data_IF_772108824743
#
_entry.id   IF_772108824743
#
_cell.length_a   1.000
_cell.length_b   1.000
_cell.length_c   1.000
_cell.angle_alpha   90.00
_cell.angle_beta   90.00
_cell.angle_gamma   90.00
#
_symmetry.space_group_name_H-M   'P 1'
#
loop_
_entity.id
_entity.type
_entity.pdbx_description
1 polymer ?
#
# COMPACT_ATOMS: atom_id res chain seq x y z
N UNK A 1 121.49 -57.38 55.02
CA UNK A 1 121.95 -58.75 54.43
C UNK A 1 121.01 -59.46 54.49
N UNK A 2 120.37 -60.00 53.55
CA UNK A 2 120.53 -59.96 52.22
C UNK A 2 119.51 -60.60 50.95
N UNK A 3 119.66 -60.53 50.52
CA UNK A 3 118.60 -60.17 48.92
C UNK A 3 117.45 -61.40 48.61
N UNK A 4 116.25 -60.43 47.66
CA UNK A 4 115.06 -61.43 47.41
C UNK A 4 114.36 -61.06 46.34
N UNK A 5 114.67 -60.29 45.12
CA UNK A 5 113.81 -59.62 44.21
C UNK A 5 113.39 -61.02 42.74
N UNK A 6 112.54 -60.56 42.12
CA UNK A 6 111.69 -58.93 41.68
C UNK A 6 110.15 -60.03 41.48
N UNK A 7 108.81 -59.40 40.50
CA UNK A 7 107.78 -59.76 41.04
C UNK A 7 107.46 -60.75 40.03
N UNK A 8 105.62 -61.09 40.23
CA UNK A 8 104.70 -62.03 39.91
C UNK A 8 102.98 -61.07 39.12
N UNK A 9 102.98 -60.73 38.54
CA UNK A 9 101.81 -59.93 38.32
C UNK A 9 100.85 -60.57 38.23
N UNK A 10 99.94 -60.80 38.75
CA UNK A 10 98.79 -61.69 38.48
C UNK A 10 97.57 -61.18 39.34
N UNK A 11 97.60 -60.67 40.37
CA UNK A 11 96.33 -59.68 40.85
C UNK A 11 95.47 -58.84 40.83
N UNK A 12 95.52 -58.39 39.56
CA UNK A 12 94.83 -56.52 39.31
C UNK A 12 93.71 -56.84 38.18
N UNK A 13 93.55 -58.62 37.44
CA UNK A 13 92.85 -58.63 36.68
C UNK A 13 91.45 -59.44 36.68
N UNK A 14 91.72 -60.23 38.29
CA UNK A 14 90.55 -60.58 39.35
C UNK A 14 90.13 -59.61 39.69
N UNK A 15 89.35 -57.92 39.52
CA UNK A 15 88.88 -57.68 40.37
C UNK A 15 87.70 -56.81 39.51
N UNK A 16 88.24 -56.61 38.21
CA UNK A 16 87.10 -56.26 36.90
C UNK A 16 85.92 -56.86 36.68
N UNK A 17 85.84 -58.79 37.06
CA UNK A 17 85.23 -59.63 36.36
C UNK A 17 84.62 -60.64 37.17
N UNK A 18 83.96 -59.74 38.47
CA UNK A 18 83.08 -60.84 39.39
C UNK A 18 82.01 -61.01 38.67
N UNK A 19 81.43 -62.00 38.75
CA UNK A 19 80.17 -62.35 38.39
C UNK A 19 79.04 -61.55 38.84
N UNK A 20 78.89 -61.69 39.97
CA UNK A 20 77.99 -60.47 41.05
C UNK A 20 77.81 -59.13 40.28
N UNK A 21 78.74 -58.58 39.53
CA UNK A 21 79.34 -57.19 38.94
C UNK A 21 78.55 -57.40 37.96
N UNK A 22 78.70 -58.30 36.70
CA UNK A 22 78.02 -58.34 35.62
C UNK A 22 76.87 -58.62 35.69
N UNK A 23 75.97 -59.70 36.51
CA UNK A 23 74.85 -59.78 36.79
C UNK A 23 74.07 -58.51 37.51
N UNK A 24 74.46 -57.52 38.43
CA UNK A 24 74.48 -56.35 38.33
C UNK A 24 74.01 -55.39 37.31
N UNK A 25 74.85 -55.19 36.65
CA UNK A 25 74.80 -54.42 35.17
C UNK A 25 73.90 -54.80 34.40
N UNK A 26 73.71 -56.49 33.91
CA UNK A 26 72.39 -57.23 33.53
C UNK A 26 71.23 -56.72 33.83
N UNK A 27 70.88 -57.16 35.59
CA UNK A 27 69.76 -56.30 36.29
C UNK A 27 69.51 -54.82 35.77
N UNK A 28 70.40 -53.91 36.17
CA UNK A 28 70.32 -52.47 35.78
C UNK A 28 69.96 -52.04 34.26
N UNK A 29 70.57 -53.12 33.49
CA UNK A 29 69.73 -52.99 32.04
C UNK A 29 68.67 -53.08 31.55
N UNK A 30 68.38 -54.48 32.67
CA UNK A 30 67.25 -55.12 31.94
C UNK A 30 65.84 -53.99 32.53
N UNK A 31 66.12 -53.31 33.67
CA UNK A 31 65.04 -52.50 34.69
C UNK A 31 65.19 -51.46 33.87
N UNK A 32 66.34 -50.56 32.91
CA UNK A 32 66.24 -49.71 32.11
C UNK A 32 65.54 -50.20 30.99
N UNK A 33 65.69 -51.09 30.45
CA UNK A 33 64.91 -51.83 29.12
C UNK A 33 63.44 -52.09 29.20
N UNK A 34 63.12 -52.75 30.35
CA UNK A 34 61.62 -52.60 30.85
C UNK A 34 60.74 -50.96 30.65
N UNK A 35 61.85 -50.14 31.72
CA UNK A 35 61.43 -49.15 31.87
C UNK A 35 60.69 -48.00 30.47
N UNK A 36 61.93 -48.58 29.84
CA UNK A 36 61.61 -47.96 28.35
C UNK A 36 60.24 -48.36 27.69
N UNK A 37 60.20 -49.79 27.51
CA UNK A 37 59.31 -50.50 27.55
C UNK A 37 57.95 -50.12 27.32
N UNK A 38 58.02 -49.53 29.02
CA UNK A 38 56.47 -49.14 29.16
C UNK A 38 56.47 -47.78 29.03
N UNK A 39 57.71 -46.73 29.28
CA UNK A 39 57.24 -45.55 28.40
C UNK A 39 56.93 -45.52 26.50
N UNK A 40 57.13 -46.06 26.14
CA UNK A 40 56.69 -46.67 24.92
C UNK A 40 55.63 -47.29 24.44
N UNK A 41 55.39 -48.09 25.10
CA UNK A 41 53.78 -48.36 25.17
C UNK A 41 52.93 -47.46 25.65
N UNK A 42 53.35 -46.67 26.65
CA UNK A 42 52.30 -45.54 26.93
C UNK A 42 52.37 -44.30 25.46
N UNK A 43 53.70 -43.84 24.91
CA UNK A 43 53.21 -43.46 24.08
C UNK A 43 52.50 -43.96 22.93
N UNK A 44 53.09 -44.92 22.46
CA UNK A 44 51.90 -45.76 21.46
C UNK A 44 50.72 -45.78 21.40
N UNK A 45 49.98 -45.82 22.80
CA UNK A 45 48.46 -45.96 23.14
C UNK A 45 48.02 -44.55 23.14
N UNK A 46 49.10 -43.62 23.78
CA UNK A 46 48.41 -41.99 23.56
C UNK A 46 48.91 -41.97 22.06
N UNK A 47 49.31 -42.41 21.62
CA UNK A 47 49.25 -42.31 19.54
C UNK A 47 48.01 -42.59 19.01
N UNK A 48 48.10 -43.74 19.41
CA UNK A 48 46.57 -44.14 19.13
C UNK A 48 45.25 -43.68 19.46
N UNK A 49 44.90 -43.43 20.73
CA UNK A 49 44.25 -42.53 20.98
C UNK A 49 43.95 -41.09 20.31
N UNK A 50 45.19 -40.61 19.98
CA UNK A 50 45.41 -38.94 19.17
C UNK A 50 44.88 -39.12 17.89
N UNK A 51 45.34 -40.69 17.03
CA UNK A 51 44.86 -40.72 15.64
C UNK A 51 43.35 -40.98 15.49
N UNK A 52 42.69 -42.07 16.81
CA UNK A 52 41.09 -42.15 16.45
C UNK A 52 40.73 -40.59 16.36
N UNK A 53 41.04 -39.66 17.56
CA UNK A 53 40.68 -38.30 17.71
C UNK A 53 40.28 -37.38 16.24
N UNK A 54 41.78 -37.37 15.33
CA UNK A 54 42.11 -37.33 14.07
C UNK A 54 41.19 -37.85 13.36
N UNK A 55 40.68 -39.13 13.08
CA UNK A 55 40.40 -39.93 12.38
C UNK A 55 39.09 -39.15 12.87
N UNK A 56 38.14 -39.24 13.67
CA UNK A 56 36.77 -38.80 14.42
C UNK A 56 36.28 -37.12 13.87
N UNK A 57 37.63 -36.15 13.61
CA UNK A 57 37.75 -35.21 13.07
C UNK A 57 37.78 -35.07 11.24
N UNK A 58 38.47 -36.23 10.86
CA UNK A 58 38.44 -35.88 9.29
C UNK A 58 37.33 -37.02 8.66
N UNK A 59 36.71 -37.27 9.64
CA UNK A 59 34.60 -37.93 9.23
C UNK A 59 33.76 -36.32 9.09
N UNK A 60 34.02 -35.82 10.44
CA UNK A 60 33.12 -34.96 10.47
C UNK A 60 33.50 -33.50 9.52
N UNK A 61 34.51 -33.62 8.86
CA UNK A 61 34.92 -32.71 7.79
C UNK A 61 34.19 -32.31 6.35
N UNK A 62 34.05 -33.33 5.69
CA UNK A 62 32.86 -33.50 4.80
C UNK A 62 31.44 -32.76 4.81
N UNK A 63 30.77 -33.20 5.98
CA UNK A 63 29.52 -32.64 6.73
C UNK A 63 29.33 -31.01 6.53
N UNK A 64 30.71 -30.61 7.11
CA UNK A 64 31.17 -29.47 7.66
C UNK A 64 30.79 -28.64 6.31
N UNK A 65 31.90 -29.33 5.21
CA UNK A 65 31.67 -28.43 3.79
C UNK A 65 30.97 -28.70 3.30
N UNK A 66 29.98 -29.51 3.22
CA UNK A 66 28.52 -29.94 2.66
C UNK A 66 27.69 -28.68 3.21
N UNK A 67 27.41 -28.56 4.12
CA UNK A 67 26.48 -27.67 5.20
C UNK A 67 26.83 -26.57 4.57
N UNK A 68 28.28 -26.02 4.62
CA UNK A 68 29.04 -24.50 3.82
C UNK A 68 28.30 -24.80 2.55
N UNK A 69 28.58 -25.58 1.32
CA UNK A 69 28.16 -25.65 0.21
C UNK A 69 26.63 -25.59 0.18
N UNK A 70 26.02 -25.98 1.18
CA UNK A 70 24.14 -26.03 1.04
C UNK A 70 24.00 -24.55 1.61
N UNK A 71 24.77 -24.04 2.50
CA UNK A 71 24.27 -22.31 2.98
C UNK A 71 24.78 -21.52 1.59
N UNK A 72 25.87 -21.80 1.19
CA UNK A 72 26.46 -20.62 -0.22
C UNK A 72 24.90 -20.95 -1.29
N UNK A 73 24.91 -21.88 -1.33
CA UNK A 73 23.59 -22.28 -2.40
C UNK A 73 22.21 -21.66 -1.70
N UNK A 74 21.99 -21.82 -0.91
CA UNK A 74 20.66 -21.19 0.00
C UNK A 74 21.29 -19.35 -0.54
N UNK A 75 21.98 -19.04 0.02
CA UNK A 75 22.56 -17.28 0.61
C UNK A 75 21.84 -16.83 -1.15
N UNK A 76 22.91 -17.79 -2.45
CA UNK A 76 22.39 -17.01 -3.32
C UNK A 76 21.26 -16.85 -3.91
N UNK A 77 20.60 -18.35 -3.57
CA UNK A 77 18.86 -18.77 -3.71
C UNK A 77 18.32 -17.27 -3.46
N UNK A 78 18.66 -16.92 -2.13
CA UNK A 78 17.85 -15.56 -1.73
C UNK A 78 18.42 -14.49 -2.11
N UNK A 79 19.58 -14.05 -2.69
CA UNK A 79 19.85 -13.18 -3.44
C UNK A 79 18.97 -12.96 -4.73
N UNK A 80 19.43 -13.88 -5.41
CA UNK A 80 18.03 -13.91 -6.95
C UNK A 80 16.62 -13.66 -6.29
N UNK A 81 16.14 -14.41 -5.36
CA UNK A 81 14.71 -13.75 -4.45
C UNK A 81 14.71 -12.46 -4.64
N UNK A 82 15.00 -11.94 -4.05
CA UNK A 82 15.50 -10.56 -3.09
C UNK A 82 15.50 -9.62 -4.64
N UNK A 83 16.21 -10.29 -5.26
CA UNK A 83 16.16 -9.40 -6.96
C UNK A 83 15.13 -9.03 -7.71
N UNK A 84 14.25 -10.40 -7.56
CA UNK A 84 12.79 -10.57 -7.78
C UNK A 84 11.90 -9.77 -6.91
N UNK A 85 12.01 -9.99 -6.50
CA UNK A 85 11.11 -9.40 -6.00
C UNK A 85 11.18 -7.84 -5.29
N UNK A 86 12.45 -7.55 -5.50
CA UNK A 86 12.58 -5.67 -5.58
C UNK A 86 12.07 -5.55 -7.01
N UNK A 87 12.04 -6.12 -7.73
CA UNK A 87 12.13 -6.19 -9.92
C UNK A 87 10.56 -5.68 -9.31
N UNK A 88 9.64 -6.62 -8.79
CA UNK A 88 8.22 -7.00 -9.07
C UNK A 88 7.78 -6.11 -8.16
N UNK A 89 8.17 -5.51 -6.65
CA UNK A 89 7.73 -4.17 -6.00
C UNK A 89 7.50 -3.08 -6.81
N UNK A 90 8.66 -2.80 -7.52
CA UNK A 90 9.00 -1.35 -8.41
C UNK A 90 8.06 -1.44 -9.49
N UNK A 91 7.90 -2.65 -10.27
CA UNK A 91 6.90 -2.88 -11.42
C UNK A 91 5.32 -2.96 -10.93
N UNK A 92 5.23 -3.27 -9.92
CA UNK A 92 3.58 -2.59 -9.35
C UNK A 92 3.56 -1.53 -8.85
N UNK A 93 4.65 -0.54 -8.09
CA UNK A 93 4.52 0.63 -8.32
C UNK A 93 4.61 1.41 -9.46
N UNK A 94 5.17 1.28 -10.76
CA UNK A 94 4.62 2.14 -11.70
C UNK A 94 3.56 1.48 -12.01
N UNK A 95 3.10 0.39 -12.24
CA UNK A 95 1.46 -0.28 -12.56
C UNK A 95 0.33 1.04 -11.60
N UNK A 96 0.65 1.09 -10.55
CA UNK A 96 0.10 1.42 -9.22
C UNK A 96 0.02 3.45 -9.76
N UNK A 97 0.83 4.36 -10.00
CA UNK A 97 1.08 5.18 -10.58
C UNK A 97 0.46 5.49 -11.74
N UNK A 98 0.47 4.55 -12.70
CA UNK A 98 -0.18 4.03 -14.34
C UNK A 98 -1.86 4.44 -14.04
N UNK A 99 -1.96 3.44 -13.18
CA UNK A 99 -3.26 3.04 -12.86
C UNK A 99 -4.10 3.90 -12.09
N UNK A 100 -3.62 4.76 -11.41
CA UNK A 100 -3.93 5.99 -10.68
C UNK A 100 -4.18 7.12 -11.63
N UNK A 101 -3.29 7.31 -12.52
CA UNK A 101 -3.31 8.26 -13.49
C UNK A 101 -4.26 8.12 -14.31
N UNK A 102 -4.80 7.03 -14.86
CA UNK A 102 -5.76 6.41 -15.67
C UNK A 102 -7.10 6.57 -15.34
N UNK A 103 -7.27 6.06 -13.73
CA UNK A 103 -8.71 6.51 -12.89
C UNK A 103 -8.86 8.07 -12.96
N UNK A 104 -7.84 9.01 -12.79
CA UNK A 104 -7.98 10.61 -13.19
C UNK A 104 -8.13 11.15 -14.20
N UNK A 105 -7.91 9.91 -15.41
CA UNK A 105 -8.14 10.70 -16.92
C UNK A 105 -9.39 9.90 -17.08
N UNK A 106 -9.85 9.41 -16.49
CA UNK A 106 -11.54 8.60 -16.33
C UNK A 106 -12.25 9.10 -15.66
N UNK A 107 -12.53 9.76 -14.64
CA UNK A 107 -13.11 10.77 -13.67
C UNK A 107 -13.72 11.85 -14.60
N UNK A 108 -12.19 12.44 -14.95
CA UNK A 108 -12.28 13.51 -16.02
C UNK A 108 -12.83 13.42 -17.28
N UNK A 109 -12.63 12.38 -17.96
CA UNK A 109 -14.01 12.20 -19.05
C UNK A 109 -15.03 11.82 -18.86
N UNK A 110 -15.32 11.27 -17.80
CA UNK A 110 -17.04 11.09 -17.76
C UNK A 110 -17.49 12.55 -17.11
N UNK A 111 -16.53 13.06 -16.41
CA UNK A 111 -16.95 14.90 -16.09
C UNK A 111 -17.10 15.42 -17.52
N UNK A 112 -16.20 15.52 -18.11
CA UNK A 112 -16.47 16.12 -19.61
C UNK A 112 -17.66 15.84 -20.74
N UNK A 113 -18.02 14.24 -20.18
CA UNK A 113 -18.87 13.89 -21.04
C UNK A 113 -20.44 14.21 -20.34
N UNK A 114 -20.32 14.30 -19.30
CA UNK A 114 -21.49 14.67 -18.27
C UNK A 114 -22.09 16.33 -18.59
N UNK A 115 -20.70 17.43 -18.20
CA UNK A 115 -20.60 18.69 -18.95
C UNK A 115 -21.41 19.01 -20.56
N UNK A 116 -20.80 17.94 -21.34
CA UNK A 116 -21.27 18.08 -22.82
C UNK A 116 -22.82 17.63 -22.39
N UNK A 117 -23.47 16.58 -21.80
CA UNK A 117 -24.25 16.38 -22.11
C UNK A 117 -25.36 17.18 -21.49
N UNK A 118 -24.92 17.85 -20.58
CA UNK A 118 -26.00 18.57 -19.62
C UNK A 118 -25.77 20.22 -20.94
N UNK A 119 -24.63 20.55 -21.61
CA UNK A 119 -25.05 21.25 -22.85
C UNK A 119 -26.07 21.06 -23.69
N UNK A 120 -25.75 19.95 -24.22
CA UNK A 120 -26.37 19.01 -25.44
C UNK A 120 -27.82 19.43 -24.96
N UNK A 121 -28.03 18.61 -24.08
CA UNK A 121 -29.45 18.61 -23.42
C UNK A 121 -29.96 19.91 -23.33
N UNK A 122 -29.92 21.37 -22.61
CA UNK A 122 -29.88 22.17 -22.23
C UNK A 122 -30.43 23.66 -23.91
N UNK A 123 -29.64 22.72 -24.68
CA UNK A 123 -29.86 23.50 -26.30
C UNK A 123 -30.56 22.80 -27.31
N UNK A 124 -30.84 21.60 -26.70
CA UNK A 124 -32.45 20.73 -27.19
C UNK A 124 -33.83 21.67 -26.68
N UNK A 125 -33.65 21.21 -25.46
CA UNK A 125 -34.91 21.76 -24.65
C UNK A 125 -35.45 22.86 -24.84
N UNK A 126 -33.85 23.68 -25.28
CA UNK A 126 -34.27 25.26 -25.74
C UNK A 126 -34.93 25.29 -26.78
N UNK A 127 -34.75 24.57 -28.00
CA UNK A 127 -35.10 24.35 -29.36
C UNK A 127 -37.08 23.45 -28.95
N UNK A 128 -36.81 22.73 -27.99
CA UNK A 128 -38.45 22.04 -27.79
C UNK A 128 -39.29 23.31 -27.14
N UNK A 129 -39.07 24.21 -26.64
CA UNK A 129 -39.47 24.99 -25.56
C UNK A 129 -39.53 24.34 -24.12
N UNK A 130 -39.14 23.08 -23.98
CA UNK A 130 -39.35 22.46 -22.89
C UNK A 130 -38.37 22.88 -21.51
N UNK A 131 -38.78 23.87 -20.99
CA UNK A 131 -38.02 24.42 -19.62
C UNK A 131 -38.04 23.06 -18.73
N UNK A 132 -38.50 21.84 -18.48
CA UNK A 132 -38.74 20.49 -17.36
C UNK A 132 -37.05 20.42 -17.56
N UNK A 133 -37.30 19.75 -19.08
CA UNK A 133 -35.66 18.86 -19.34
C UNK A 133 -34.73 19.97 -19.52
N UNK A 134 -35.12 21.21 -19.41
CA UNK A 134 -33.89 21.96 -19.61
C UNK A 134 -33.66 22.72 -18.06
N UNK A 135 -34.61 22.67 -16.63
CA UNK A 135 -34.06 22.81 -15.41
C UNK A 135 -33.50 21.32 -15.25
N UNK A 136 -33.86 20.35 -15.19
CA UNK A 136 -33.36 19.05 -14.53
C UNK A 136 -32.34 18.71 -15.51
N UNK A 137 -31.53 19.28 -16.65
CA UNK A 137 -30.34 19.20 -17.36
C UNK A 137 -29.39 20.10 -16.12
N UNK A 138 -29.96 21.50 -16.15
CA UNK A 138 -29.14 22.61 -15.15
C UNK A 138 -29.13 21.85 -13.88
N UNK A 139 -30.04 21.40 -12.82
CA UNK A 139 -29.81 21.09 -11.77
C UNK A 139 -28.68 20.13 -11.87
N UNK A 140 -28.46 18.77 -12.33
CA UNK A 140 -27.64 18.49 -12.97
C UNK A 140 -26.08 19.04 -12.47
N UNK A 141 -26.04 19.98 -13.83
CA UNK A 141 -24.91 20.70 -13.84
C UNK A 141 -24.49 21.54 -12.18
N UNK A 142 -25.78 22.12 -11.46
CA UNK A 142 -25.64 23.38 -10.22
C UNK A 142 -24.67 21.52 -9.30
N UNK A 143 -25.06 20.13 -9.12
CA UNK A 143 -24.32 19.45 -8.27
C UNK A 143 -22.86 19.32 -9.21
N UNK A 144 -22.33 19.14 -10.24
CA UNK A 144 -20.96 19.55 -10.52
C UNK A 144 -20.16 20.18 -10.39
N UNK A 145 -19.15 20.08 -9.36
CA UNK A 145 -18.27 20.91 -8.63
C UNK A 145 -17.27 21.66 -9.63
N UNK A 146 -17.34 23.43 -9.65
CA UNK A 146 -16.20 24.12 -10.86
C UNK A 146 -14.83 23.49 -10.44
N UNK A 147 -14.75 22.90 -9.41
CA UNK A 147 -13.34 22.65 -8.75
C UNK A 147 -12.61 21.95 -10.15
N UNK A 148 -13.17 21.22 -11.27
CA UNK A 148 -12.21 20.22 -11.86
C UNK A 148 -11.96 20.84 -13.05
N UNK A 149 -12.62 22.18 -13.45
CA UNK A 149 -11.76 22.55 -14.86
C UNK A 149 -10.51 23.21 -15.07
N UNK A 150 -9.90 22.75 -15.91
CA UNK A 150 -8.61 23.21 -15.97
C UNK A 150 -7.97 23.50 -17.60
N UNK A 151 -9.06 23.24 -18.51
CA UNK A 151 -8.67 23.17 -19.87
C UNK A 151 -9.57 24.48 -20.55
N UNK A 152 -9.52 25.03 -21.54
CA UNK A 152 -10.40 26.65 -22.04
C UNK A 152 -11.44 25.52 -22.70
N UNK A 153 -11.21 24.82 -23.37
CA UNK A 153 -12.83 24.10 -23.61
C UNK A 153 -13.94 23.74 -22.48
N UNK A 154 -13.25 23.52 -21.60
CA UNK A 154 -13.65 23.15 -20.10
C UNK A 154 -14.93 24.67 -19.91
N UNK A 155 -13.97 25.34 -19.63
CA UNK A 155 -14.04 26.73 -19.22
C UNK A 155 -15.40 27.65 -20.37
N UNK A 156 -14.93 27.37 -21.28
CA UNK A 156 -16.25 28.09 -22.60
C UNK A 156 -17.35 27.12 -22.59
N UNK A 157 -17.59 26.13 -22.21
CA UNK A 157 -18.80 25.01 -22.04
C UNK A 157 -19.07 25.41 -20.65
N UNK A 158 -18.60 25.68 -19.74
CA UNK A 158 -19.06 26.39 -18.39
C UNK A 158 -19.88 27.97 -18.40
N UNK A 159 -19.35 28.39 -19.53
CA UNK A 159 -19.23 30.06 -19.97
C UNK A 159 -21.06 30.24 -20.31
N UNK A 160 -21.03 29.02 -21.46
CA UNK A 160 -21.89 28.85 -22.41
C UNK A 160 -22.93 28.49 -21.13
N UNK A 161 -23.13 27.75 -20.04
CA UNK A 161 -24.13 26.92 -19.68
C UNK A 161 -24.52 28.34 -18.68
N UNK A 162 -23.22 29.21 -18.47
CA UNK A 162 -23.74 29.68 -17.14
C UNK A 162 -24.85 31.08 -17.92
N UNK A 163 -24.38 31.51 -19.05
CA UNK A 163 -25.44 32.49 -19.83
C UNK A 163 -26.76 31.37 -20.15
N UNK A 164 -26.59 30.19 -20.48
CA UNK A 164 -28.16 29.64 -20.42
C UNK A 164 -28.93 29.49 -19.80
N UNK A 165 -28.18 29.61 -18.32
CA UNK A 165 -28.57 29.75 -16.89
C UNK A 165 -29.25 30.60 -16.86
N UNK A 166 -29.01 32.07 -16.74
CA UNK A 166 -29.42 33.42 -16.41
C UNK A 166 -30.33 33.90 -17.57
N UNK A 167 -30.48 33.28 -18.60
CA UNK A 167 -31.40 33.23 -19.96
C UNK A 167 -32.80 32.51 -19.34
N UNK A 168 -32.50 31.22 -18.92
CA UNK A 168 -33.64 30.58 -18.65
C UNK A 168 -34.29 30.92 -17.40
N UNK A 169 -33.33 30.97 -16.29
CA UNK A 169 -34.26 31.99 -15.25
C UNK A 169 -34.62 33.28 -15.54
N UNK A 170 -34.90 34.13 -16.37
CA UNK A 170 -35.49 35.16 -17.30
C UNK A 170 -36.88 34.64 -17.78
N UNK A 171 -36.58 33.86 -18.76
CA UNK A 171 -38.26 33.47 -19.06
C UNK A 171 -38.74 32.78 -18.21
N UNK A 172 -38.09 31.73 -17.24
CA UNK A 172 -38.95 31.03 -16.30
C UNK A 172 -39.79 32.28 -15.28
N UNK A 173 -38.91 33.06 -15.13
CA UNK A 173 -39.30 34.45 -14.02
C UNK A 173 -40.55 35.41 -14.80
N UNK A 174 -40.24 35.07 -16.40
CA UNK A 174 -41.75 35.59 -17.01
C UNK A 174 -42.97 34.72 -16.89
N UNK A 175 -42.52 33.86 -17.44
CA UNK A 175 -44.11 32.85 -17.89
C UNK A 175 -44.23 32.87 -16.53
N UNK A 176 -43.95 32.91 -14.98
CA UNK A 176 -44.52 32.73 -14.01
C UNK A 176 -45.14 33.99 -13.95
N UNK A 177 -44.69 35.10 -13.86
CA UNK A 177 -45.72 36.38 -13.84
C UNK A 177 -47.02 36.43 -14.48
N UNK A 178 -46.84 36.01 -16.05
CA UNK A 178 -47.81 35.72 -17.10
C UNK A 178 -48.92 35.08 -16.32
N UNK A 179 -48.18 33.73 -15.99
CA UNK A 179 -49.31 32.31 -14.96
C UNK A 179 -49.97 33.47 -13.80
N UNK A 180 -49.29 34.03 -13.02
CA UNK A 180 -50.04 34.87 -12.24
C UNK A 180 -50.94 35.89 -12.95
N UNK A 181 -50.59 36.74 -13.56
CA UNK A 181 -51.49 37.56 -14.15
C UNK A 181 -52.93 37.08 -15.09
N UNK A 182 -52.83 35.74 -15.23
CA UNK A 182 -53.55 34.87 -16.07
C UNK A 182 -54.09 33.88 -14.89
N UNK A 183 -54.08 33.95 -13.73
CA UNK A 183 -54.64 33.28 -12.65
C UNK A 183 -54.46 31.74 -12.62
N UNK A 184 -53.21 31.39 -13.42
CA UNK A 184 -53.75 29.85 -13.40
C UNK A 184 -53.06 29.09 -12.36
N UNK A 185 -53.55 28.52 -11.46
CA UNK A 185 -53.11 27.92 -10.00
C UNK A 185 -52.37 27.19 -10.37
N UNK A 186 -52.06 26.16 -11.74
CA UNK A 186 -51.44 24.63 -12.23
C UNK A 186 -50.33 25.56 -12.63
N UNK A 187 -50.62 26.25 -13.34
CA UNK A 187 -49.12 27.05 -14.19
C UNK A 187 -47.79 27.49 -12.99
N UNK A 188 -49.08 28.51 -11.98
CA UNK A 188 -48.09 29.31 -11.25
C UNK A 188 -47.00 28.51 -10.54
N UNK A 189 -47.96 27.17 -9.81
CA UNK A 189 -47.33 26.00 -8.88
C UNK A 189 -46.36 25.06 -9.92
N UNK A 190 -46.52 24.83 -10.81
CA UNK A 190 -45.26 24.15 -12.03
C UNK A 190 -43.73 25.66 -12.07
N UNK A 191 -44.44 26.58 -12.53
CA UNK A 191 -43.17 27.56 -12.77
C UNK A 191 -42.22 27.84 -11.29
N UNK A 192 -43.12 27.86 -10.35
CA UNK A 192 -42.37 28.09 -9.15
C UNK A 192 -41.43 27.10 -8.31
N UNK A 193 -41.92 25.46 -8.97
CA UNK A 193 -41.06 24.26 -8.71
C UNK A 193 -40.14 24.00 -9.76
N UNK A 194 -40.26 24.94 -10.58
CA UNK A 194 -38.89 25.12 -12.14
C UNK A 194 -38.33 26.50 -11.60
N UNK A 195 -38.45 27.08 -10.64
CA UNK A 195 -37.27 28.28 -9.92
C UNK A 195 -37.11 27.37 -9.11
N UNK A 196 -36.90 26.56 -8.30
CA UNK A 196 -36.83 25.97 -7.15
C UNK A 196 -35.60 25.22 -7.51
N UNK A 197 -35.76 24.75 -8.50
CA UNK A 197 -34.54 23.15 -9.52
C UNK A 197 -34.00 24.49 -10.18
N UNK A 198 -33.97 25.49 -10.51
CA UNK A 198 -33.75 26.73 -10.92
C UNK A 198 -31.80 27.08 -10.05
N UNK A 199 -32.25 26.99 -8.76
CA UNK A 199 -31.70 28.02 -7.63
C UNK A 199 -31.93 28.69 -7.28
N UNK A 200 -33.19 29.01 -7.88
CA UNK A 200 -34.16 30.61 -7.70
C UNK A 200 -34.89 30.41 -6.71
N UNK A 201 -34.53 29.77 -5.61
CA UNK A 201 -36.06 29.27 -4.77
C UNK A 201 -36.29 30.12 -3.91
N UNK A 202 -35.59 31.18 -3.21
CA UNK A 202 -36.32 32.80 -2.65
C UNK A 202 -37.42 33.84 -3.55
N UNK A 203 -36.69 33.73 -4.75
CA UNK A 203 -37.52 34.70 -5.40
C UNK A 203 -38.72 33.48 -6.02
N UNK A 204 -38.64 32.72 -6.77
CA UNK A 204 -39.98 32.00 -6.67
C UNK A 204 -41.18 31.58 -5.27
N UNK A 205 -40.33 31.76 -3.94
CA UNK A 205 -41.48 31.42 -3.16
C UNK A 205 -42.28 33.07 -2.55
N UNK A 206 -41.35 34.22 -2.96
CA UNK A 206 -42.11 35.77 -2.80
C UNK A 206 -42.78 35.46 -3.72
N UNK A 207 -42.59 35.44 -5.27
CA UNK A 207 -43.82 34.96 -6.09
C UNK A 207 -45.40 34.58 -6.02
N UNK A 208 -45.04 33.17 -5.34
CA UNK A 208 -45.63 32.33 -4.63
C UNK A 208 -46.74 32.96 -3.49
N UNK A 209 -45.91 33.69 -2.56
CA UNK A 209 -46.20 34.11 -1.18
C UNK A 209 -47.31 35.29 -2.06
N UNK A 210 -47.27 36.42 -2.60
CA UNK A 210 -48.13 37.44 -3.15
C UNK A 210 -48.95 36.66 -3.85
N UNK A 211 -48.95 36.16 -5.06
CA UNK A 211 -49.79 35.18 -5.36
C UNK A 211 -51.07 34.45 -4.15
N UNK A 212 -50.45 34.10 -3.54
CA UNK A 212 -51.58 33.40 -2.32
C UNK A 212 -52.32 34.25 -1.94
N UNK A 213 -51.57 35.59 -0.88
CA UNK A 213 -51.95 36.65 -0.28
C UNK A 213 -52.75 37.44 -1.35
N UNK A 214 -52.82 37.84 -2.74
CA UNK A 214 -53.82 38.56 -4.00
C UNK A 214 -55.10 37.17 -3.89
N UNK A 215 -55.06 36.00 -3.77
CA UNK A 215 -56.05 34.65 -3.94
C UNK A 215 -56.76 35.22 -2.23
N UNK A 216 -56.39 34.61 -1.62
CA UNK A 216 -56.81 34.76 0.15
C UNK A 216 -57.58 36.04 0.06
N UNK A 217 -56.96 37.45 -0.51
CA UNK A 217 -57.63 38.87 0.12
C UNK A 217 -59.28 38.53 -0.82
N UNK A 218 -59.12 37.71 -1.89
CA UNK A 218 -60.32 37.89 -2.84
C UNK A 218 -61.29 36.94 -2.42
N UNK A 219 -60.83 35.62 -1.63
CA UNK A 219 -61.80 35.26 -0.99
C UNK A 219 -62.71 35.24 0.21
N UNK A 220 -61.80 36.22 0.79
CA UNK A 220 -62.08 37.22 2.38
C UNK A 220 -63.18 37.98 1.34
N UNK A 221 -63.11 38.58 0.37
CA UNK A 221 -63.95 39.95 -0.19
C UNK A 221 -65.09 39.37 -0.98
N UNK A 222 -64.93 37.95 -1.11
CA UNK A 222 -66.49 37.62 -1.94
C UNK A 222 -67.00 36.64 -0.70
N UNK A 223 -66.53 36.34 0.39
CA UNK A 223 -67.35 35.78 1.43
C UNK A 223 -68.28 36.85 2.42
N UNK A 224 -66.70 38.06 2.59
CA UNK A 224 -67.54 39.23 3.12
C UNK A 224 -68.38 39.79 2.14
N UNK A 225 -69.06 40.05 0.80
CA UNK A 225 -69.90 40.41 0.27
C UNK A 225 -71.07 39.44 0.75
N UNK A 226 -70.78 38.10 0.15
CA UNK A 226 -71.97 37.13 0.41
C UNK A 226 -72.61 36.96 2.30
N UNK A 227 -71.45 37.67 2.53
CA UNK A 227 -72.37 37.57 4.14
C UNK A 227 -73.08 38.97 4.16
N UNK A 228 -72.83 40.20 3.66
CA UNK A 228 -73.45 40.98 3.61
C UNK A 228 -74.86 40.72 3.22
N UNK A 229 -74.86 40.28 1.85
CA UNK A 229 -76.24 39.82 0.95
C UNK A 229 -76.94 39.26 1.81
N UNK A 230 -76.78 38.76 3.18
CA UNK A 230 -77.54 37.44 3.66
C UNK A 230 -77.85 38.67 5.38
N UNK A 231 -77.32 39.90 5.72
CA UNK A 231 -77.72 40.30 6.47
C UNK A 231 -78.81 42.12 5.99
N UNK A 232 -78.93 41.73 4.86
CA UNK A 232 -79.85 42.56 4.38
C UNK A 232 -80.84 41.87 3.45
N UNK A 233 -81.13 40.58 4.14
CA UNK A 233 -82.63 39.98 3.61
C UNK A 233 -83.41 39.77 5.29
#
# INVERSE_FOLDING_TARGET
MDRGQVPGGRCQLLKMGSPAVLEAQIRELQEKSVASAAALRTLVSQGEALQARVQGKRTLRPYITEMRSEGEALERKLAESSTVVQMVVENVRRLDLAQANTRKALDRAESIVGLKATVDGVASAIVEEDWEKAAQSMQRYLHVSPEASSTQTEEAALESLRKSLVWLRSIVAEKCQKAIDARDEAGVVRFCRLMTQLGCAADGAARFADFMGTKVRQGAEEEVERLRQRIDM
#
